data_IF_383569991551
#
_entry.id   IF_383569991551
#
_cell.length_a   1.000
_cell.length_b   1.000
_cell.length_c   1.000
_cell.angle_alpha   90.00
_cell.angle_beta   90.00
_cell.angle_gamma   90.00
#
_symmetry.space_group_name_H-M   'P 1'
#
loop_
_entity.id
_entity.type
_entity.pdbx_description
1 polymer ?
#
# COMPACT_ATOMS: atom_id res chain seq x y z
N UNK A 1 13.88 3.67 10.61
CA UNK A 1 13.14 2.05 10.84
C UNK A 1 11.91 2.06 9.73
N UNK A 2 11.48 1.31 9.10
CA UNK A 2 10.67 1.42 8.13
C UNK A 2 8.77 1.37 8.96
N UNK A 3 8.15 2.16 8.59
CA UNK A 3 7.47 1.77 9.07
C UNK A 3 5.77 2.10 7.75
N UNK A 4 4.40 1.85 8.67
CA UNK A 4 3.46 1.75 7.38
C UNK A 4 2.21 2.44 8.14
N UNK A 5 1.49 3.14 7.49
CA UNK A 5 0.14 3.56 7.45
C UNK A 5 -0.72 3.00 7.15
N UNK A 6 -1.95 2.44 6.84
CA UNK A 6 -3.37 2.13 5.82
C UNK A 6 -4.67 3.43 6.84
N UNK A 7 -4.91 3.95 5.78
CA UNK A 7 -6.16 4.62 6.26
C UNK A 7 -7.27 4.40 5.14
N UNK A 8 -8.20 4.20 5.80
CA UNK A 8 -9.57 3.89 5.31
C UNK A 8 -10.16 5.33 4.37
N UNK A 9 -10.61 5.00 3.12
CA UNK A 9 -11.11 6.24 2.35
C UNK A 9 -12.42 6.08 2.31
N UNK A 10 -13.09 4.89 1.95
CA UNK A 10 -14.48 3.89 1.70
C UNK A 10 -14.70 2.52 2.05
N UNK A 11 -15.41 1.78 2.13
CA UNK A 11 -15.72 0.53 2.57
C UNK A 11 -14.82 0.01 1.38
N UNK A 12 -14.68 0.40 0.28
CA UNK A 12 -13.71 -0.56 -0.44
C UNK A 12 -12.01 0.41 -1.29
N UNK A 13 -12.26 1.71 -0.40
CA UNK A 13 -11.24 2.27 -1.01
C UNK A 13 -9.87 2.36 0.22
N UNK A 14 -8.84 2.85 0.17
CA UNK A 14 -7.88 2.85 1.32
C UNK A 14 -6.90 3.45 0.74
N UNK A 15 -6.13 4.11 1.43
CA UNK A 15 -4.59 4.85 0.69
C UNK A 15 -3.50 4.06 2.15
N UNK A 16 -2.52 3.46 1.19
CA UNK A 16 -1.27 3.24 2.46
C UNK A 16 -0.28 3.77 1.93
N UNK A 17 0.15 4.44 3.23
CA UNK A 17 1.43 5.03 2.82
C UNK A 17 2.80 4.27 3.35
N UNK A 18 3.69 4.47 3.10
CA UNK A 18 5.08 3.86 3.33
C UNK A 18 5.72 4.65 3.55
N UNK A 19 6.84 4.95 5.04
CA UNK A 19 7.32 5.59 5.05
C UNK A 19 8.37 5.08 5.57
N UNK A 20 9.82 5.37 4.35
CA UNK A 20 11.00 4.60 4.39
C UNK A 20 12.59 5.79 4.40
N UNK A 21 13.45 6.18 5.33
CA UNK A 21 14.25 6.64 5.04
C UNK A 21 15.12 6.91 3.89
N UNK A 22 14.91 6.16 2.88
CA UNK A 22 15.59 5.62 2.03
C UNK A 22 14.85 6.15 0.80
N UNK A 23 15.49 7.21 -0.30
CA UNK A 23 14.87 7.24 -1.18
C UNK A 23 14.68 6.25 -2.23
N UNK A 24 14.50 5.13 -2.10
CA UNK A 24 14.32 4.06 -2.55
C UNK A 24 13.19 3.35 -3.33
N UNK A 25 12.87 3.17 -4.77
CA UNK A 25 11.86 2.80 -5.37
C UNK A 25 11.01 1.63 -4.79
N UNK A 26 9.71 2.11 -4.22
CA UNK A 26 8.84 0.87 -4.02
C UNK A 26 7.83 0.73 -5.21
N UNK A 27 7.25 -0.86 -5.11
CA UNK A 27 6.77 -0.93 -6.36
C UNK A 27 5.59 -1.90 -5.74
N UNK A 28 4.53 -1.88 -5.76
CA UNK A 28 3.26 -2.92 -5.28
C UNK A 28 3.26 -3.98 -6.20
N UNK A 29 2.97 -4.91 -5.40
CA UNK A 29 2.48 -6.42 -6.55
C UNK A 29 0.77 -7.10 -6.51
N UNK A 30 1.06 -7.10 -7.80
CA UNK A 30 -0.66 -7.98 -7.97
C UNK A 30 -0.12 -8.76 -6.56
N UNK A 31 -2.31 -8.28 -5.89
CA UNK A 31 -2.59 -8.96 -4.60
C UNK A 31 -3.96 -9.23 -5.24
N UNK A 32 -4.52 -10.89 -4.68
CA UNK A 32 -5.85 -10.94 -5.07
C UNK A 32 -6.92 -10.09 -4.41
N UNK A 33 -7.67 -9.68 -5.25
CA UNK A 33 -8.80 -9.10 -5.16
C UNK A 33 -8.47 -7.13 -4.61
N UNK A 34 -7.40 -6.78 -4.76
CA UNK A 34 -6.73 -5.56 -4.49
C UNK A 34 -6.35 -5.05 -5.79
N UNK A 35 -6.90 -3.70 -6.24
CA UNK A 35 -6.36 -2.73 -7.76
C UNK A 35 -5.89 -1.71 -7.09
N UNK A 36 -5.36 -0.92 -7.86
CA UNK A 36 -4.55 0.14 -7.36
C UNK A 36 -4.79 1.00 -8.56
N UNK A 37 -5.48 2.01 -7.98
CA UNK A 37 -6.15 3.48 -8.70
C UNK A 37 -5.07 4.67 -8.89
N UNK A 38 -4.61 3.97 -10.35
CA UNK A 38 -3.26 4.52 -11.27
C UNK A 38 -2.67 4.00 -11.17
N UNK A 39 -1.35 4.11 -11.94
CA UNK A 39 -0.13 3.40 -12.22
C UNK A 39 0.99 3.66 -11.76
N UNK A 40 1.07 4.66 -10.37
CA UNK A 40 2.11 5.02 -10.23
C UNK A 40 2.13 5.59 -8.69
N UNK A 41 2.75 5.25 -8.06
CA UNK A 41 2.89 6.09 -6.72
C UNK A 41 3.21 7.28 -6.25
N UNK A 42 2.37 8.37 -5.28
CA UNK A 42 2.54 9.08 -5.22
C UNK A 42 3.85 9.67 -4.02
N UNK A 43 4.85 10.36 -4.31
CA UNK A 43 5.63 10.54 -3.15
C UNK A 43 5.40 12.11 -2.39
N UNK A 44 5.45 12.18 -1.40
CA UNK A 44 5.46 13.13 -0.51
C UNK A 44 6.73 14.13 -1.31
N UNK A 45 6.82 15.61 -0.29
CA UNK A 45 8.16 16.53 -0.64
C UNK A 45 9.16 15.96 -0.06
N UNK A 46 8.96 15.14 1.18
CA UNK A 46 10.36 14.79 1.81
C UNK A 46 11.08 13.97 0.95
N UNK A 47 10.54 13.40 0.09
CA UNK A 47 10.99 12.10 -0.43
C UNK A 47 10.76 10.86 -0.07
N UNK A 48 10.27 11.00 1.34
CA UNK A 48 10.11 9.62 2.07
C UNK A 48 9.06 8.83 2.05
N UNK A 49 7.63 9.08 1.86
CA UNK A 49 6.29 8.84 1.82
C UNK A 49 5.82 8.41 0.79
N UNK A 50 5.73 7.02 0.63
CA UNK A 50 5.48 6.11 -0.49
C UNK A 50 3.92 6.64 -0.66
N UNK A 51 3.06 6.94 -1.16
CA UNK A 51 1.26 7.12 -1.02
C UNK A 51 0.56 6.30 -2.35
N UNK A 52 -0.08 4.95 -1.98
CA UNK A 52 -0.96 4.28 -2.98
C UNK A 52 -2.53 4.75 -2.71
N UNK A 53 -3.41 4.61 -3.59
CA UNK A 53 -5.15 4.32 -3.25
C UNK A 53 -5.16 2.97 -3.74
N UNK A 54 -5.71 2.21 -3.18
CA UNK A 54 -5.93 0.70 -3.29
C UNK A 54 -7.64 0.86 -3.63
N UNK A 55 -8.29 -0.33 -3.94
CA UNK A 55 -9.73 -0.50 -3.94
C UNK A 55 -9.83 -1.93 -4.04
N UNK A 56 -10.64 -2.86 -3.06
CA UNK A 56 -10.67 -3.93 -2.78
C UNK A 56 -12.24 -4.46 -3.39
N UNK A 57 -12.38 -5.50 -3.83
CA UNK A 57 -13.27 -6.14 -4.58
C UNK A 57 -14.97 -6.24 -3.63
N UNK A 58 -14.46 -6.13 -2.19
CA UNK A 58 -15.46 -6.62 -1.22
C UNK A 58 -14.63 -6.18 -0.18
N UNK A 59 -15.40 -5.80 0.78
CA UNK A 59 -15.10 -5.95 2.48
C UNK A 59 -14.77 -7.22 3.07
N UNK A 60 -13.60 -6.78 3.64
CA UNK A 60 -12.83 -8.48 3.76
C UNK A 60 -11.42 -7.95 4.49
N UNK A 61 -10.33 -8.91 4.86
CA UNK A 61 -9.19 -8.74 4.86
C UNK A 61 -8.23 -9.13 3.66
N UNK A 62 -7.47 -8.31 3.55
CA UNK A 62 -6.53 -8.31 2.18
C UNK A 62 -5.16 -8.28 2.50
N UNK A 63 -4.47 -8.49 1.82
CA UNK A 63 -2.47 -8.57 1.77
C UNK A 63 -2.28 -7.66 0.35
N UNK A 64 -1.99 -7.03 1.18
CA UNK A 64 -1.34 -5.69 0.05
C UNK A 64 0.23 -5.97 0.36
N UNK A 65 0.67 -6.26 -0.89
CA UNK A 65 2.29 -6.71 -0.72
C UNK A 65 3.09 -5.57 -1.70
N UNK A 66 4.09 -5.24 -0.93
CA UNK A 66 4.75 -4.08 -1.70
C UNK A 66 6.25 -5.06 -2.02
N UNK A 67 7.26 -4.23 -2.84
CA UNK A 67 8.54 -4.20 -3.41
C UNK A 67 9.66 -3.92 -3.62
N UNK A 68 10.49 -3.65 -2.57
CA UNK A 68 11.67 -3.02 -2.61
C UNK A 68 12.54 -2.93 -4.02
N UNK A 69 12.69 -2.33 -4.51
CA UNK A 69 13.63 -2.27 -5.80
C UNK A 69 15.13 -2.32 -5.81
N UNK A 70 15.70 -2.19 -4.57
CA UNK A 70 17.04 -2.28 -4.38
C UNK A 70 17.49 -4.44 -4.69
N UNK A 71 16.71 -5.16 -5.40
CA UNK A 71 16.60 -6.36 -5.79
C UNK A 71 17.09 -6.83 -4.64
N UNK A 72 17.10 -7.11 -3.19
CA UNK A 72 17.02 -7.69 -2.31
C UNK A 72 15.90 -8.71 -1.85
N UNK A 73 14.91 -8.13 -2.54
CA UNK A 73 13.29 -8.54 -2.91
C UNK A 73 12.54 -8.52 -1.21
N UNK A 74 12.92 -7.47 -0.30
CA UNK A 74 12.33 -7.20 0.69
C UNK A 74 10.65 -7.33 0.50
N UNK A 75 9.99 -8.53 0.64
CA UNK A 75 8.41 -8.11 0.75
C UNK A 75 7.94 -7.54 1.65
N UNK A 76 7.14 -6.48 1.67
CA UNK A 76 6.61 -6.42 3.34
C UNK A 76 4.40 -6.34 2.97
N UNK A 77 4.59 -7.20 4.10
CA UNK A 77 2.97 -8.01 3.98
C UNK A 77 2.31 -6.80 4.43
N UNK A 78 1.24 -6.26 4.40
CA UNK A 78 0.51 -5.22 5.13
C UNK A 78 -1.53 -6.21 5.25
N UNK A 79 -1.65 -5.77 5.77
CA UNK A 79 -3.16 -6.51 5.91
C UNK A 79 -3.99 -5.31 6.33
N UNK A 80 -5.09 -5.46 5.37
CA UNK A 80 -5.65 -4.31 4.95
C UNK A 80 -7.34 -5.27 6.34
N UNK A 81 -7.42 -4.11 7.51
CA UNK A 81 -7.95 -4.96 8.47
C UNK A 81 -9.31 -4.74 7.85
N UNK A 82 -10.55 -5.68 8.38
CA UNK A 82 -11.71 -6.17 8.06
C UNK A 82 -12.94 -4.84 8.27
N UNK A 83 -13.81 -4.91 7.04
CA UNK A 83 -14.54 -3.98 6.86
C UNK A 83 -15.98 -4.58 6.84
N UNK A 84 -16.91 -4.13 8.36
CA UNK A 84 -18.22 -4.52 8.31
C UNK A 84 -19.11 -3.77 7.87
N UNK A 85 -19.30 -3.97 6.60
CA UNK A 85 -20.82 -3.29 5.90
C UNK A 85 -21.74 -2.83 7.32
N UNK A 86 -21.63 -1.46 7.56
CA UNK A 86 -22.83 -1.26 8.99
C UNK A 86 -24.10 -1.27 7.82
#
# INVERSE_FOLDING_TARGET
>A
MESYAIQQNSETSFTVIITSPHSLTWRPLESEGISIVGNDCTIDENGSNYIWTVEVEKPGTYEFRILHQSGDGVYKKLVIPLISAT
#
